data_IF_421971830961
#
_entry.id   IF_421971830961
#
_cell.length_a   1.000
_cell.length_b   1.000
_cell.length_c   1.000
_cell.angle_alpha   90.00
_cell.angle_beta   90.00
_cell.angle_gamma   90.00
#
_symmetry.space_group_name_H-M   'P 1'
#
loop_
_entity.id
_entity.type
_entity.pdbx_description
1 polymer ?
#
# COMPACT_ATOMS: atom_id res chain seq x y z
N UNK A 1 4.70 -17.71 1.35
CA UNK A 1 5.22 -16.97 -0.37
C UNK A 1 4.05 -15.87 -0.40
N UNK A 2 4.92 -15.43 -1.77
CA UNK A 2 4.01 -13.38 -1.94
C UNK A 2 2.99 -13.36 -1.74
N UNK A 3 2.03 -14.10 -2.26
CA UNK A 3 0.50 -14.27 -2.24
C UNK A 3 -0.33 -14.24 -0.91
N UNK A 4 0.28 -14.99 -0.40
CA UNK A 4 -0.32 -14.89 0.94
C UNK A 4 0.27 -13.86 1.89
N UNK A 5 1.49 -13.52 1.95
CA UNK A 5 1.87 -12.39 2.31
C UNK A 5 0.50 -11.02 1.91
N UNK A 6 0.46 -10.85 0.70
CA UNK A 6 -0.05 -9.59 0.37
C UNK A 6 -1.67 -9.88 0.46
N UNK A 7 -2.29 -10.96 0.64
CA UNK A 7 -3.57 -11.36 1.20
C UNK A 7 -3.70 -11.01 2.74
N UNK A 8 -2.64 -11.10 3.21
CA UNK A 8 -3.19 -10.78 4.35
C UNK A 8 -2.38 -9.54 4.99
N UNK A 9 -2.06 -8.78 4.04
CA UNK A 9 -1.66 -7.34 3.98
C UNK A 9 -2.50 -6.46 3.84
N UNK A 10 -3.54 -6.83 2.79
CA UNK A 10 -4.88 -6.27 2.12
C UNK A 10 -5.84 -6.06 3.04
N UNK A 11 -5.92 -6.51 4.07
CA UNK A 11 -6.61 -6.75 5.19
C UNK A 11 -6.38 -6.07 6.14
N UNK A 12 -5.37 -6.07 6.33
CA UNK A 12 -5.00 -4.87 7.38
C UNK A 12 -4.89 -3.69 7.77
N UNK A 13 -4.38 -3.00 6.49
CA UNK A 13 -5.75 -1.29 6.61
C UNK A 13 -6.26 -1.24 6.59
N UNK A 14 -7.39 -2.35 5.71
CA UNK A 14 -8.72 -1.95 5.53
C UNK A 14 -9.51 -2.21 7.39
N UNK A 15 -9.12 -3.16 7.92
CA UNK A 15 -9.57 -3.02 9.49
C UNK A 15 -9.24 -2.42 9.96
N UNK A 16 -8.03 -1.51 10.12
CA UNK A 16 -7.42 -0.43 11.03
C UNK A 16 -7.77 0.88 10.78
N UNK A 17 -8.48 0.85 9.28
CA UNK A 17 -8.75 2.04 8.86
C UNK A 17 -10.76 1.97 8.59
N UNK A 18 -11.29 0.96 8.50
CA UNK A 18 -12.26 0.89 8.37
C UNK A 18 -12.87 1.49 6.93
N UNK A 19 -11.59 1.60 5.80
CA UNK A 19 -12.01 1.95 4.45
C UNK A 19 -11.66 0.97 3.28
N UNK A 20 -12.49 1.06 2.46
CA UNK A 20 -11.92 0.23 1.03
C UNK A 20 -10.85 0.55 0.14
N UNK A 21 -9.83 -0.48 -0.20
CA UNK A 21 -9.01 -0.34 -1.12
C UNK A 21 -9.30 0.77 -2.19
N UNK A 22 -8.13 1.51 -2.75
CA UNK A 22 -8.39 2.68 -3.74
C UNK A 22 -6.81 2.10 -4.73
N UNK A 23 -7.21 2.12 -5.83
CA UNK A 23 -6.14 1.46 -6.57
C UNK A 23 -5.50 2.92 -7.30
N UNK A 24 -3.81 3.22 -7.17
CA UNK A 24 -3.87 4.63 -7.52
C UNK A 24 -2.81 4.19 -9.02
N UNK A 25 -3.04 5.34 -10.02
CA UNK A 25 -2.36 5.43 -10.79
C UNK A 25 -0.88 4.84 -11.20
N UNK A 26 -0.21 4.90 -10.14
CA UNK A 26 1.34 4.19 -10.05
C UNK A 26 0.92 2.97 -9.64
N UNK A 27 -0.14 1.78 -10.03
CA UNK A 27 -0.16 0.54 -9.20
C UNK A 27 -0.56 0.36 -7.88
N UNK A 28 -0.56 1.07 -7.03
CA UNK A 28 -0.74 1.31 -5.71
C UNK A 28 -1.73 0.72 -5.16
N UNK A 29 -1.91 -0.16 -4.15
CA UNK A 29 -3.25 -0.40 -3.43
C UNK A 29 -3.56 0.43 -2.32
N UNK A 30 -4.00 1.61 -2.45
CA UNK A 30 -3.80 2.38 -0.89
C UNK A 30 -5.17 2.66 -0.14
N UNK A 31 -4.89 2.24 1.22
CA UNK A 31 -6.01 2.99 2.22
C UNK A 31 -5.57 4.12 2.74
N UNK A 32 -6.73 5.23 3.01
CA UNK A 32 -6.59 6.60 3.35
C UNK A 32 -7.69 6.46 4.46
N UNK A 33 -7.02 6.76 6.12
CA UNK A 33 -7.19 6.80 7.22
C UNK A 33 -6.69 8.45 7.89
N UNK A 34 -6.29 8.40 8.95
CA UNK A 34 -5.78 9.21 9.38
C UNK A 34 -4.09 9.44 8.87
N UNK A 35 -3.37 8.45 8.62
CA UNK A 35 -2.52 7.81 7.48
C UNK A 35 -3.15 7.11 6.22
N UNK A 36 -1.76 6.95 5.37
CA UNK A 36 -2.16 6.44 4.10
C UNK A 36 -1.38 5.32 4.25
N UNK A 37 -1.38 4.02 3.70
CA UNK A 37 -0.84 2.65 3.68
C UNK A 37 -1.15 2.25 2.39
N UNK A 38 0.09 2.11 1.47
CA UNK A 38 -0.22 1.33 0.35
C UNK A 38 0.83 0.21 -0.23
N UNK A 39 -0.06 -1.01 -0.86
CA UNK A 39 1.13 -1.99 -0.84
C UNK A 39 1.11 -1.89 -2.07
N UNK A 40 2.50 -2.24 -3.01
CA UNK A 40 3.12 -2.24 -4.06
C UNK A 40 3.62 -3.46 -4.19
N UNK A 41 3.35 -4.10 -5.32
CA UNK A 41 4.00 -5.23 -6.41
C UNK A 41 5.47 -4.57 -6.93
N UNK A 42 6.95 -4.58 -6.44
CA UNK A 42 8.07 -3.82 -7.07
C UNK A 42 9.03 -5.15 -7.89
N UNK A 43 9.04 -5.42 -8.83
CA UNK A 43 9.93 -6.61 -9.13
C UNK A 43 9.03 -7.70 -8.48
N UNK A 44 9.78 -8.62 -7.53
CA UNK A 44 9.28 -10.18 -7.01
C UNK A 44 8.97 -9.60 -5.59
N UNK A 45 9.66 -8.45 -5.06
CA UNK A 45 8.85 -8.02 -3.91
C UNK A 45 7.70 -7.14 -3.89
N UNK A 46 7.27 -7.49 -2.59
CA UNK A 46 6.00 -6.65 -1.75
C UNK A 46 6.26 -5.89 -0.74
N UNK A 47 6.39 -4.68 -1.17
CA UNK A 47 6.49 -2.89 -0.56
C UNK A 47 5.53 -2.95 0.14
N UNK A 48 5.46 -2.68 1.40
CA UNK A 48 4.29 -1.51 1.92
C UNK A 48 4.83 -0.39 2.40
N UNK A 49 3.83 0.98 2.53
CA UNK A 49 4.43 1.98 2.69
C UNK A 49 3.57 2.85 3.64
N UNK A 50 3.66 3.05 4.24
CA UNK A 50 2.77 4.07 5.34
C UNK A 50 3.57 5.10 5.75
N UNK A 51 2.47 6.40 5.58
CA UNK A 51 3.27 8.05 5.17
C UNK A 51 2.13 8.43 4.98
N UNK A 52 1.85 10.18 5.89
CA UNK A 52 1.09 11.01 6.39
C UNK A 52 0.14 10.83 5.43
N UNK A 53 0.67 10.84 3.90
CA UNK A 53 0.05 11.06 2.74
C UNK A 53 0.40 10.75 1.31
N UNK A 54 -0.47 10.31 0.43
CA UNK A 54 -0.68 10.06 -1.05
C UNK A 54 0.96 10.29 -1.85
N UNK A 55 1.16 12.09 -1.69
CA UNK A 55 2.33 12.30 -2.15
C UNK A 55 3.56 11.87 -1.66
N UNK A 56 3.79 11.52 -0.57
CA UNK A 56 4.75 11.15 0.45
C UNK A 56 4.90 9.61 0.34
N UNK A 57 3.45 8.89 0.40
CA UNK A 57 3.54 7.51 -0.93
C UNK A 57 4.31 7.29 -1.24
N UNK A 58 4.05 7.67 -2.76
CA UNK A 58 4.25 7.49 -4.23
C UNK A 58 5.73 8.14 -4.23
N UNK A 59 6.30 8.88 -3.31
CA UNK A 59 7.78 9.34 -3.73
C UNK A 59 8.73 8.07 -3.08
N UNK A 60 8.39 7.67 -1.85
CA UNK A 60 8.60 6.36 -1.51
C UNK A 60 8.72 5.09 -2.07
N UNK A 61 7.61 5.16 -2.92
CA UNK A 61 7.45 3.79 -3.55
C UNK A 61 8.62 4.38 -5.15
N UNK A 62 8.52 5.52 -5.58
CA UNK A 62 9.45 5.65 -6.60
C UNK A 62 10.77 5.05 -6.50
N UNK A 63 11.49 5.66 -4.93
CA UNK A 63 12.90 5.27 -5.11
C UNK A 63 13.06 3.85 -4.37
N UNK A 64 12.14 2.56 -4.98
CA UNK A 64 12.34 1.61 -4.62
C UNK A 64 12.45 0.91 -6.07
N UNK A 65 12.24 1.27 -6.91
CA UNK A 65 11.41 0.82 -8.39
C UNK A 65 12.62 0.57 -9.09
#
# INVERSE_FOLDING_TARGET
DGEEFFGAYENYPANLFGVGVNEQPDGGLCWQGADVICLYQIGEATVIVRAPDLETVADVAAAQR
#
